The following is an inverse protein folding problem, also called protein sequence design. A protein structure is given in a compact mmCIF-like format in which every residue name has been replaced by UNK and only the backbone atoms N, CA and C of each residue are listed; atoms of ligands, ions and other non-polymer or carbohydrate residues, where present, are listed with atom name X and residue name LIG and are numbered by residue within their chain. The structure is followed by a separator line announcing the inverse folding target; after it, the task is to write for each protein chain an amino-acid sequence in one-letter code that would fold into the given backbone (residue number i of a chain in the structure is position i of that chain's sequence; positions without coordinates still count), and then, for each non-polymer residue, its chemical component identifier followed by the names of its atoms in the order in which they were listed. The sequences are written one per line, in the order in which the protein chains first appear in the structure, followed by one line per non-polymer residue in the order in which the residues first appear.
data_IF_611707050248
#
_entry.id   IF_611707050248
#
_cell.length_a   1.000
_cell.length_b   1.000
_cell.length_c   1.000
_cell.angle_alpha   90.00
_cell.angle_beta   90.00
_cell.angle_gamma   90.00
#
_symmetry.space_group_name_H-M   'P 1'
#
loop_
_entity.id
_entity.type
_entity.pdbx_description
1 polymer ?
#
# COMPACT_ATOMS: atom_id res chain seq x y z
N UNK A 1 35.24 -39.25 0.60
CA UNK A 1 35.26 -38.03 0.50
C UNK A 1 34.32 -37.33 0.34
N UNK A 2 33.52 -36.66 1.06
CA UNK A 2 32.03 -35.94 1.14
C UNK A 2 32.17 -34.86 0.03
N UNK A 3 31.25 -34.80 -0.74
CA UNK A 3 31.14 -33.52 -1.98
C UNK A 3 29.96 -32.47 -0.77
N UNK A 4 30.34 -31.60 0.35
CA UNK A 4 29.38 -30.61 0.62
C UNK A 4 29.43 -29.93 -0.67
N UNK A 5 27.45 -30.41 -1.30
CA UNK A 5 27.09 -29.54 -2.06
C UNK A 5 26.64 -28.19 -1.44
N UNK A 6 27.35 -26.86 -1.44
CA UNK A 6 26.79 -25.74 -1.08
C UNK A 6 25.47 -25.12 -1.92
N UNK A 7 24.55 -25.90 -1.23
CA UNK A 7 23.30 -25.72 -1.92
C UNK A 7 22.82 -24.42 -1.42
N UNK A 8 22.99 -23.69 -2.40
CA UNK A 8 22.68 -22.20 -1.33
C UNK A 8 20.82 -22.21 -1.61
N UNK A 9 20.48 -22.06 -0.77
CA UNK A 9 19.00 -22.35 -0.23
C UNK A 9 18.82 -20.98 0.23
N UNK A 10 18.03 -20.38 -1.09
CA UNK A 10 17.58 -18.84 -0.76
C UNK A 10 15.88 -19.47 -0.17
N UNK A 11 16.33 -18.31 1.56
CA UNK A 11 14.82 -18.84 1.88
C UNK A 11 14.05 -17.67 1.59
N UNK A 12 12.73 -18.24 1.41
CA UNK A 12 11.47 -17.11 0.89
C UNK A 12 10.66 -17.05 2.34
N UNK A 13 10.46 -15.98 2.61
CA UNK A 13 9.62 -15.79 3.87
C UNK A 13 8.09 -15.10 3.22
N UNK A 14 7.15 -15.21 3.85
CA UNK A 14 6.03 -14.45 3.58
C UNK A 14 5.81 -13.61 4.50
N UNK A 15 5.91 -12.08 4.40
CA UNK A 15 5.70 -11.07 5.29
C UNK A 15 3.90 -10.39 5.21
N UNK A 16 3.22 -10.25 6.24
CA UNK A 16 1.88 -9.99 5.83
C UNK A 16 2.01 -8.41 6.76
N UNK A 17 1.54 -7.42 5.73
CA UNK A 17 1.63 -6.19 6.73
C UNK A 17 -0.09 -5.28 6.75
N UNK A 18 -0.75 -5.49 7.25
CA UNK A 18 -1.94 -4.26 7.47
C UNK A 18 -1.68 -2.96 7.15
N UNK A 19 -2.26 -2.44 6.12
CA UNK A 19 -2.19 -1.40 5.63
C UNK A 19 -3.50 -0.70 5.34
N UNK A 20 -3.63 0.81 4.99
CA UNK A 20 -5.17 1.47 4.96
C UNK A 20 -4.82 2.05 3.24
N UNK A 21 -6.27 2.44 2.38
CA UNK A 21 -6.44 3.28 1.60
C UNK A 21 -7.54 3.66 1.96
N UNK A 22 -7.74 4.91 1.34
CA UNK A 22 -8.42 5.97 1.19
C UNK A 22 -9.42 5.95 -0.30
N UNK A 23 -10.63 5.67 -0.40
CA UNK A 23 -11.68 5.68 -1.22
C UNK A 23 -12.11 7.29 -1.22
N UNK A 24 -12.13 8.06 -2.29
CA UNK A 24 -13.03 9.19 -2.48
C UNK A 24 -14.09 9.19 -3.45
N UNK A 25 -15.06 9.78 -3.64
CA UNK A 25 -16.20 9.79 -4.03
C UNK A 25 -15.90 10.64 -5.44
N UNK A 26 -16.21 10.21 -6.72
CA UNK A 26 -16.02 11.19 -8.03
C UNK A 26 -17.38 11.05 -8.56
N UNK A 27 -17.87 11.57 -8.70
CA UNK A 27 -19.29 11.72 -9.99
C UNK A 27 -19.95 10.17 -9.46
N UNK A 28 -20.43 9.99 -7.92
CA UNK A 28 -21.05 8.82 -7.79
C UNK A 28 -20.39 7.60 -7.86
N UNK A 29 -19.16 7.49 -7.99
CA UNK A 29 -18.24 6.25 -7.92
C UNK A 29 -17.10 6.32 -6.87
N UNK A 30 -16.99 5.00 -6.12
CA UNK A 30 -15.78 5.41 -5.39
C UNK A 30 -14.13 5.17 -6.25
N UNK A 31 -13.54 5.70 -5.88
CA UNK A 31 -12.19 5.17 -6.52
C UNK A 31 -10.53 5.83 -5.55
N UNK A 32 -9.37 5.02 -5.08
CA UNK A 32 -8.58 4.95 -4.57
C UNK A 32 -8.08 6.29 -4.87
N UNK A 33 -7.03 6.83 -3.67
CA UNK A 33 -6.35 8.28 -3.80
C UNK A 33 -5.02 7.29 -4.42
N UNK A 34 -4.42 7.64 -5.75
CA UNK A 34 -3.31 7.09 -6.32
C UNK A 34 -2.13 7.92 -5.45
N UNK A 35 -0.87 7.08 -5.39
CA UNK A 35 0.40 7.50 -4.91
C UNK A 35 0.90 9.11 -5.02
N UNK A 36 0.61 9.29 -6.56
CA UNK A 36 0.82 10.18 -7.40
C UNK A 36 -0.50 11.46 -6.85
N UNK A 37 -0.62 11.38 -6.09
CA UNK A 37 -1.77 12.63 -5.66
C UNK A 37 -0.98 13.62 -5.70
N UNK A 38 -1.45 14.78 -6.76
CA UNK A 38 -0.87 16.08 -6.47
C UNK A 38 -1.45 17.19 -6.39
N UNK A 39 -0.94 17.31 -5.09
CA UNK A 39 -1.42 19.27 -5.05
C UNK A 39 -2.92 19.18 -4.21
N UNK A 40 -3.05 20.60 -3.10
CA UNK A 40 -4.11 20.79 -2.25
C UNK A 40 -5.40 21.00 -3.67
N UNK A 41 -5.74 21.07 -4.55
CA UNK A 41 -6.55 21.39 -5.30
C UNK A 41 -7.03 20.15 -6.05
N UNK A 42 -6.54 18.92 -6.38
CA UNK A 42 -7.26 18.03 -6.96
C UNK A 42 -6.62 16.78 -6.43
N UNK A 43 -7.45 15.71 -6.04
CA UNK A 43 -7.36 14.17 -5.65
C UNK A 43 -6.84 13.24 -7.24
N UNK A 44 -5.65 13.02 -7.14
CA UNK A 44 -5.30 11.82 -8.33
C UNK A 44 -5.90 10.39 -7.67
N UNK A 45 -7.30 10.44 -8.71
CA UNK A 45 -8.21 9.11 -7.88
C UNK A 45 -7.48 7.95 -9.41
N UNK A 46 -7.35 6.63 -8.56
CA UNK A 46 -7.22 5.62 -9.43
C UNK A 46 -8.00 4.23 -9.09
N UNK A 47 -8.62 3.51 -10.09
CA UNK A 47 -9.25 2.27 -9.76
C UNK A 47 -8.23 0.78 -9.41
N UNK A 48 -7.10 1.41 -9.78
CA UNK A 48 -5.89 0.12 -9.39
C UNK A 48 -5.78 0.09 -8.17
N UNK A 49 -5.59 -0.77 -7.02
CA UNK A 49 -5.40 -1.00 -6.15
C UNK A 49 -3.48 -0.72 -6.17
N UNK A 50 -2.79 -1.37 -6.79
CA UNK A 50 -1.59 -1.01 -6.71
C UNK A 50 -0.76 -0.13 -7.03
N UNK A 51 -1.70 0.96 -7.74
CA UNK A 51 -1.38 2.37 -7.90
C UNK A 51 -1.90 3.09 -6.48
N UNK A 52 -2.85 2.70 -5.48
CA UNK A 52 -3.41 2.98 -4.82
C UNK A 52 -2.36 3.38 -3.79
N UNK A 53 -2.40 4.91 -3.15
CA UNK A 53 -1.59 5.14 -1.88
C UNK A 53 -2.18 4.41 -0.62
N UNK A 54 -0.82 3.65 0.11
CA UNK A 54 -1.41 2.92 0.89
C UNK A 54 -0.84 3.55 2.56
N UNK A 55 -1.47 3.81 3.72
CA UNK A 55 -0.54 3.86 4.98
C UNK A 55 -0.56 2.93 6.03
N UNK A 56 0.43 3.23 6.55
CA UNK A 56 0.62 1.60 7.77
C UNK A 56 -0.63 2.27 9.21
N UNK A 57 -1.11 3.39 9.24
CA UNK A 57 -2.12 3.28 10.28
C UNK A 57 -3.44 4.62 9.68
N UNK A 58 -4.94 4.33 10.45
CA UNK A 58 -5.81 4.97 10.37
C UNK A 58 -5.34 6.58 10.49
N UNK A 59 -4.89 6.42 11.33
CA UNK A 59 -4.49 7.84 12.11
C UNK A 59 -4.03 9.03 10.82
N UNK A 60 -3.04 8.34 10.06
CA UNK A 60 -2.31 8.86 8.98
C UNK A 60 -3.25 9.39 7.85
N UNK A 61 -4.32 8.25 7.42
CA UNK A 61 -5.33 8.55 6.58
C UNK A 61 -6.60 9.70 7.08
N UNK A 62 -6.54 9.49 8.01
CA UNK A 62 -7.50 11.00 8.87
C UNK A 62 -6.69 11.90 8.87
N UNK A 63 -5.59 12.05 9.08
CA UNK A 63 -5.01 13.47 8.82
C UNK A 63 -4.72 13.92 7.04
N UNK A 64 -4.81 12.76 6.51
CA UNK A 64 -4.99 13.32 5.12
C UNK A 64 -6.28 13.73 4.72
N UNK A 65 -7.36 13.01 4.98
CA UNK A 65 -8.86 13.47 4.90
C UNK A 65 -8.56 15.09 5.25
N UNK A 66 -8.42 15.19 6.59
CA UNK A 66 -8.56 16.94 7.01
C UNK A 66 -7.98 17.89 6.05
N UNK A 67 -6.52 17.49 5.82
CA UNK A 67 -6.33 18.42 4.76
C UNK A 67 -6.47 18.73 3.65
N UNK A 68 -6.75 17.42 2.96
CA UNK A 68 -6.85 17.31 1.60
C UNK A 68 -8.85 16.92 0.89
N UNK A 69 -9.02 16.57 1.61
CA UNK A 69 -10.05 16.18 0.66
C UNK A 69 -11.84 16.49 1.86
N UNK A 70 -11.50 18.06 2.27
CA UNK A 70 -13.04 18.54 3.16
C UNK A 70 -14.00 18.82 1.99
N UNK A 71 -13.79 18.59 0.73
CA UNK A 71 -14.82 18.55 -0.30
C UNK A 71 -15.22 16.98 -1.31
N UNK A 72 -14.80 15.96 -0.61
CA UNK A 72 -14.80 14.65 -1.08
C UNK A 72 -15.34 13.75 0.07
N UNK A 73 -16.30 13.26 -0.08
CA UNK A 73 -17.15 11.63 0.73
C UNK A 73 -15.88 10.75 0.52
N UNK A 74 -15.49 10.38 1.49
CA UNK A 74 -14.14 9.60 1.96
C UNK A 74 -14.68 8.13 2.56
N UNK A 75 -14.18 7.22 2.32
CA UNK A 75 -14.09 5.91 3.22
C UNK A 75 -13.08 5.49 3.15
N UNK A 76 -12.22 5.01 4.34
CA UNK A 76 -11.36 4.10 4.74
C UNK A 76 -11.22 3.17 4.56
N UNK A 77 -10.65 1.82 3.98
CA UNK A 77 -10.49 0.51 4.20
C UNK A 77 -9.36 0.26 4.24
N UNK A 78 -8.74 -0.62 4.99
CA UNK A 78 -8.43 -1.64 5.50
C UNK A 78 -8.26 -2.76 4.66
N UNK A 79 -6.66 -2.91 4.21
CA UNK A 79 -6.32 -3.70 3.47
C UNK A 79 -4.76 -5.05 3.68
N UNK A 80 -5.04 -5.95 3.66
CA UNK A 80 -3.54 -7.15 3.78
C UNK A 80 -3.12 -7.14 2.57
N UNK A 81 -1.78 -6.71 2.76
CA UNK A 81 -0.56 -6.99 1.74
C UNK A 81 0.69 -7.66 2.26
N UNK A 82 1.01 -8.38 1.10
CA UNK A 82 1.82 -9.91 1.17
C UNK A 82 2.77 -9.02 0.56
N UNK A 83 4.37 -9.55 1.51
CA UNK A 83 5.55 -9.56 0.58
C UNK A 83 6.49 -10.69 0.38
N UNK A 84 6.83 -10.72 -0.09
CA UNK A 84 8.29 -11.77 -0.27
C UNK A 84 9.40 -11.25 0.20
N UNK A 85 9.62 -11.71 0.85
CA UNK A 85 11.23 -11.63 1.37
C UNK A 85 11.93 -12.50 1.05
N UNK A 86 13.23 -12.08 0.37
CA UNK A 86 13.92 -12.68 -0.15
C UNK A 86 15.34 -12.91 0.62
N UNK A 87 15.85 -12.92 1.59
CA UNK A 87 17.03 -13.28 2.54
C UNK A 87 18.01 -13.74 1.39
N UNK A 88 19.01 -13.67 0.90
CA UNK A 88 19.88 -14.13 0.73
C UNK A 88 20.73 -13.86 1.95
N UNK A 89 21.08 -14.80 2.46
CA UNK A 89 23.00 -15.45 3.61
C UNK A 89 23.38 -15.20 2.52
N UNK A 90 24.58 -13.73 2.62
CA UNK A 90 25.70 -13.18 1.89
C UNK A 90 26.72 -14.28 3.34
N UNK A 91 27.50 -14.86 2.95
CA UNK A 91 28.23 -15.41 3.50
C UNK A 91 30.09 -14.52 3.88
#
# INVERSE_FOLDING_TARGET
MNTHSTDNRTLRTHESKHQYVLLAERNGIYKYVGKTYWSCHDLNLTVKITTAKKWNSIKSVENFVEKYCSGYKTKIKEIKVTYDLVESEDQ
#
